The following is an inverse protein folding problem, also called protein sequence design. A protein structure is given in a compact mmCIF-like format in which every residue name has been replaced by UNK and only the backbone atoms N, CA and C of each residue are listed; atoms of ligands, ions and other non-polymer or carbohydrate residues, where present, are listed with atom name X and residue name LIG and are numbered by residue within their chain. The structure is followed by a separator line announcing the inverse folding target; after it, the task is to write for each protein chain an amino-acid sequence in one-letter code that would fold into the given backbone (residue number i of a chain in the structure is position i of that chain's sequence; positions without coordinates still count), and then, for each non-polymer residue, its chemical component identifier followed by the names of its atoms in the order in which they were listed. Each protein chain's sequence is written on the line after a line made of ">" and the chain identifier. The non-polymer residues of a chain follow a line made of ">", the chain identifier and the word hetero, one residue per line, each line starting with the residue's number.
data_IF_882280593017
#
_entry.id   IF_882280593017
#
_cell.length_a   1.000
_cell.length_b   1.000
_cell.length_c   1.000
_cell.angle_alpha   90.00
_cell.angle_beta   90.00
_cell.angle_gamma   90.00
#
_symmetry.space_group_name_H-M   'P 1'
#
loop_
_entity.id
_entity.type
_entity.pdbx_description
1 polymer ?
#
# COMPACT_ATOMS: atom_id res chain seq x y z
N UNK A 1 -14.62 33.28 -14.93
CA UNK A 1 -13.76 32.23 -14.53
C UNK A 1 -15.08 30.84 -14.69
N UNK A 2 -14.73 30.27 -15.46
CA UNK A 2 -15.83 29.27 -15.29
C UNK A 2 -15.49 28.17 -14.31
N UNK A 3 -16.59 28.22 -13.24
CA UNK A 3 -16.65 27.10 -11.91
C UNK A 3 -16.32 25.48 -12.50
N UNK A 4 -15.35 25.27 -11.98
CA UNK A 4 -15.20 24.18 -12.78
C UNK A 4 -16.03 23.00 -11.68
N UNK A 5 -17.30 22.95 -12.51
CA UNK A 5 -17.81 21.43 -11.67
C UNK A 5 -16.74 20.63 -11.45
N UNK A 6 -16.82 20.67 -10.15
CA UNK A 6 -15.76 19.20 -9.74
C UNK A 6 -17.01 18.00 -10.22
N UNK A 7 -16.51 17.04 -10.68
CA UNK A 7 -17.79 15.71 -10.77
C UNK A 7 -16.61 14.73 -10.34
N UNK A 8 -17.16 14.06 -9.14
CA UNK A 8 -16.73 12.85 -8.25
C UNK A 8 -16.43 11.87 -9.72
N UNK A 9 -15.25 11.45 -9.65
CA UNK A 9 -14.86 10.24 -10.73
C UNK A 9 -15.76 8.86 -10.03
N UNK A 10 -16.13 8.62 -11.01
CA UNK A 10 -17.34 6.96 -10.57
C UNK A 10 -16.47 6.05 -9.58
N UNK A 11 -17.17 5.20 -8.92
CA UNK A 11 -16.66 3.85 -8.22
C UNK A 11 -17.14 2.89 -9.15
N UNK A 12 -15.86 2.14 -9.40
CA UNK A 12 -15.34 1.10 -10.88
C UNK A 12 -15.41 -0.67 -9.94
N UNK A 13 -15.85 -1.12 -10.56
CA UNK A 13 -16.22 -2.49 -9.51
C UNK A 13 -14.69 -3.37 -10.12
N UNK A 14 -14.92 -3.67 -8.89
CA UNK A 14 -13.15 -4.44 -8.29
C UNK A 14 -13.67 -5.84 -7.58
N UNK A 15 -12.25 -6.59 -6.85
CA UNK A 15 -12.24 -7.66 -5.96
C UNK A 15 -11.60 -7.61 -5.36
N UNK A 16 -11.87 -7.47 -4.00
CA UNK A 16 -11.22 -7.11 -2.62
C UNK A 16 -10.64 -8.92 -2.12
N UNK A 17 -9.64 -8.78 -1.35
CA UNK A 17 -9.03 -10.28 -1.12
C UNK A 17 -8.07 -9.84 0.21
N UNK A 18 -8.46 -10.06 1.62
CA UNK A 18 -7.76 -10.14 2.69
C UNK A 18 -7.33 -11.58 3.07
N UNK A 19 -5.60 -11.38 3.44
CA UNK A 19 -5.04 -12.64 3.61
C UNK A 19 -4.73 -12.71 5.03
N UNK A 20 -4.99 -13.41 6.09
CA UNK A 20 -4.36 -12.84 7.46
C UNK A 20 -3.27 -13.42 7.16
N UNK A 21 -2.17 -12.83 7.82
CA UNK A 21 -0.81 -13.57 7.82
C UNK A 21 -0.37 -14.67 9.06
N UNK A 22 0.83 -15.09 8.92
CA UNK A 22 0.68 -15.95 10.13
C UNK A 22 0.10 -15.51 11.70
N UNK A 23 -1.21 -16.71 12.12
CA UNK A 23 -2.28 -16.11 12.96
C UNK A 23 -1.52 -15.32 14.12
N UNK A 24 -2.88 -14.61 14.72
CA UNK A 24 -2.18 -13.97 16.50
C UNK A 24 -1.63 -14.17 17.50
N UNK A 25 -1.45 -15.77 16.93
CA UNK A 25 -1.19 -16.84 18.30
C UNK A 25 0.35 -16.54 17.98
N UNK A 26 1.21 -16.43 17.42
CA UNK A 26 2.62 -15.95 17.20
C UNK A 26 3.53 -14.91 18.03
N UNK A 27 4.74 -14.67 18.38
CA UNK A 27 5.25 -13.83 18.78
C UNK A 27 5.13 -13.29 17.70
N UNK A 28 4.99 -11.59 18.43
CA UNK A 28 4.95 -10.36 17.45
C UNK A 28 5.75 -10.31 16.42
N UNK A 29 7.30 -11.00 17.07
CA UNK A 29 8.52 -10.88 15.91
C UNK A 29 8.60 -11.98 14.48
N UNK A 30 7.44 -13.12 14.85
CA UNK A 30 7.91 -14.24 14.06
C UNK A 30 6.32 -13.47 12.77
N UNK A 31 5.66 -12.69 13.12
CA UNK A 31 4.97 -11.83 12.02
C UNK A 31 5.50 -11.11 11.11
N UNK A 32 6.36 -10.10 11.95
CA UNK A 32 7.16 -9.15 11.36
C UNK A 32 7.74 -9.70 10.59
N UNK A 33 8.56 -11.06 10.26
CA UNK A 33 9.24 -12.25 9.73
C UNK A 33 8.73 -12.68 8.60
N UNK A 34 7.40 -12.84 8.62
CA UNK A 34 6.47 -13.22 7.59
C UNK A 34 5.94 -12.20 6.62
N UNK A 35 6.26 -10.61 7.51
CA UNK A 35 5.77 -9.68 6.21
C UNK A 35 7.17 -9.50 5.30
N UNK A 36 8.36 -9.75 6.12
CA UNK A 36 9.46 -9.39 5.07
C UNK A 36 9.85 -10.32 3.92
N UNK A 37 9.29 -11.66 4.57
CA UNK A 37 9.60 -13.12 3.72
C UNK A 37 8.64 -12.60 2.58
N UNK A 38 7.35 -12.46 3.07
CA UNK A 38 6.22 -12.39 1.84
C UNK A 38 6.41 -10.94 0.96
N UNK A 39 7.16 -9.79 1.43
CA UNK A 39 7.69 -8.79 0.77
C UNK A 39 8.54 -9.14 0.22
N UNK A 40 9.67 -9.94 -0.45
CA UNK A 40 10.45 -10.53 -0.59
C UNK A 40 9.72 -11.76 -2.28
N UNK A 41 9.44 -12.56 -1.85
CA UNK A 41 8.44 -13.58 -2.48
C UNK A 41 7.59 -12.97 -3.10
N UNK A 42 6.68 -11.60 -3.19
CA UNK A 42 5.74 -10.93 -4.19
C UNK A 42 6.42 -10.50 -4.81
N UNK A 43 7.94 -10.17 -4.68
CA UNK A 43 9.02 -9.40 -5.92
C UNK A 43 8.36 -7.92 -6.74
N UNK A 44 9.09 -7.37 -7.56
CA UNK A 44 9.19 -6.21 -8.16
C UNK A 44 9.56 -4.75 -7.22
N UNK A 45 9.00 -3.82 -7.61
CA UNK A 45 9.21 -2.29 -6.24
C UNK A 45 8.42 -2.39 -5.12
N UNK A 46 9.01 -2.44 -4.35
CA UNK A 46 8.28 -2.16 -2.69
C UNK A 46 8.52 -0.88 -2.33
N UNK A 47 7.36 -0.29 -1.72
CA UNK A 47 7.62 0.74 -1.37
C UNK A 47 6.84 0.96 0.48
N UNK A 48 6.48 2.00 0.85
CA UNK A 48 6.42 2.10 2.43
C UNK A 48 6.15 2.73 3.34
N UNK A 49 6.09 2.66 4.83
CA UNK A 49 6.38 3.46 5.89
C UNK A 49 5.96 2.46 6.92
N UNK A 50 7.56 2.13 7.92
CA UNK A 50 7.76 1.99 9.05
C UNK A 50 7.64 3.22 9.88
N UNK A 51 6.47 2.74 11.00
CA UNK A 51 6.68 4.02 12.06
C UNK A 51 7.73 3.35 13.01
N UNK A 52 8.28 3.84 14.10
CA UNK A 52 9.28 3.77 14.84
C UNK A 52 8.73 4.63 15.96
N UNK A 53 9.93 4.04 16.75
CA UNK A 53 9.70 4.87 18.41
C UNK A 53 10.45 6.50 17.85
N UNK A 54 10.96 6.28 17.15
CA UNK A 54 12.07 8.10 16.55
C UNK A 54 11.30 8.61 15.60
N UNK A 55 10.34 8.49 15.33
CA UNK A 55 9.31 8.74 13.71
C UNK A 55 9.21 7.74 12.75
N UNK A 56 8.44 8.24 11.49
CA UNK A 56 8.11 7.94 10.32
C UNK A 56 9.13 7.52 9.52
N UNK A 57 9.49 6.46 8.69
CA UNK A 57 10.68 6.45 8.23
C UNK A 57 10.11 5.72 6.78
N UNK A 58 10.45 6.44 5.08
CA UNK A 58 10.11 5.93 4.12
C UNK A 58 10.68 4.93 3.98
N UNK A 59 10.12 3.55 3.49
CA UNK A 59 11.01 2.17 3.25
C UNK A 59 11.33 2.22 1.59
N UNK A 60 12.11 2.04 1.35
CA UNK A 60 12.83 2.10 0.23
C UNK A 60 13.37 0.59 -0.89
N UNK A 61 13.35 -0.36 0.16
CA UNK A 61 13.84 -1.99 0.75
C UNK A 61 12.96 -2.43 1.61
N UNK A 62 12.03 -3.77 1.39
CA UNK A 62 11.97 -4.80 2.12
C UNK A 62 12.47 -5.65 1.94
N UNK A 63 12.57 -6.98 2.75
CA UNK A 63 12.72 -8.47 2.55
C UNK A 63 13.41 -8.65 3.60
N UNK A 64 14.08 -9.94 3.74
CA UNK A 64 14.70 -11.48 4.60
C UNK A 64 15.82 -10.71 5.40
N UNK A 65 16.34 -9.75 4.57
CA UNK A 65 17.44 -8.45 5.20
C UNK A 65 16.89 -7.60 5.80
N UNK A 66 16.03 -7.47 6.32
CA UNK A 66 15.45 -6.04 6.76
C UNK A 66 14.72 -5.27 5.93
N UNK A 67 15.20 -3.94 6.36
CA UNK A 67 14.15 -3.08 5.73
C UNK A 67 15.23 -1.26 5.88
N UNK A 68 15.19 -0.86 4.06
CA UNK A 68 16.25 0.51 4.52
C UNK A 68 15.16 1.77 3.78
N UNK A 69 15.81 2.59 4.20
CA UNK A 69 15.25 4.37 4.37
C UNK A 69 16.25 4.68 3.08
N UNK A 70 16.06 6.08 2.63
CA UNK A 70 16.74 6.67 1.93
C UNK A 70 16.93 8.37 2.69
N UNK A 71 18.19 8.31 3.20
CA UNK A 71 18.07 9.60 4.08
C UNK A 71 18.84 10.40 2.71
N UNK A 72 18.37 11.70 2.39
CA UNK A 72 18.51 12.53 2.08
C UNK A 72 19.80 13.46 3.27
N UNK A 73 21.47 13.61 3.24
CA UNK A 73 21.85 14.73 3.53
C UNK A 73 21.65 16.00 3.15
N UNK A 74 21.42 16.83 3.71
CA UNK A 74 20.95 18.29 3.91
C UNK A 74 22.24 18.83 2.58
N UNK A 75 21.97 19.65 1.69
CA UNK A 75 22.51 20.17 1.18
C UNK A 75 23.97 19.46 0.22
N UNK A 76 23.80 17.76 0.28
CA UNK A 76 24.58 17.03 -0.38
C UNK A 76 23.72 15.93 -1.70
N UNK A 77 24.48 16.17 -2.72
CA UNK A 77 24.17 14.96 -4.18
C UNK A 77 24.51 13.95 -3.58
N UNK A 78 23.46 12.98 -3.20
CA UNK A 78 23.70 11.69 -2.97
C UNK A 78 23.12 11.26 -1.72
N UNK A 79 21.61 10.66 -2.12
CA UNK A 79 20.93 9.77 -0.93
C UNK A 79 21.90 8.71 -0.97
N UNK A 80 22.16 8.06 0.92
CA UNK A 80 22.75 7.14 1.28
C UNK A 80 21.52 6.06 1.77
N UNK A 81 21.23 4.59 1.54
CA UNK A 81 20.21 3.72 2.18
C UNK A 81 21.04 3.75 3.75
N UNK A 82 20.41 3.72 4.65
CA UNK A 82 20.11 3.23 5.57
C UNK A 82 18.94 2.15 6.39
N UNK A 83 19.84 1.37 7.07
CA UNK A 83 18.79 0.36 7.80
C UNK A 83 18.20 1.05 8.78
N UNK A 84 16.56 0.24 8.62
CA UNK A 84 15.87 0.93 10.14
C UNK A 84 15.90 -0.41 10.84
N UNK A 85 16.19 0.19 12.29
CA UNK A 85 15.79 -0.84 13.30
C UNK A 85 14.74 -1.52 13.39
N UNK A 86 14.56 -2.54 13.45
CA UNK A 86 13.12 -3.04 13.13
C UNK A 86 13.19 -3.57 14.76
N UNK A 87 13.94 -3.62 15.73
CA UNK A 87 13.07 -4.11 17.39
C UNK A 87 12.52 -2.32 17.66
N UNK A 88 12.75 -0.77 16.86
CA UNK A 88 11.72 0.30 16.49
C UNK A 88 10.68 0.21 16.18
N UNK A 89 10.40 -1.34 15.04
CA UNK A 89 9.19 -0.83 14.14
C UNK A 89 7.96 -1.38 15.12
N UNK A 90 7.04 -0.63 15.24
CA UNK A 90 5.84 -0.89 16.02
C UNK A 90 4.58 -0.64 15.11
N UNK A 91 4.69 0.19 13.69
CA UNK A 91 3.48 0.04 12.53
C UNK A 91 4.44 -0.26 11.36
N UNK A 92 4.12 -1.62 10.21
CA UNK A 92 4.79 -1.26 9.30
C UNK A 92 3.39 -1.67 8.21
N UNK A 93 3.67 -0.64 6.86
CA UNK A 93 2.95 -0.81 5.56
C UNK A 93 3.62 -0.73 4.45
N UNK A 94 3.56 -2.12 3.69
CA UNK A 94 4.68 -2.10 2.51
C UNK A 94 3.18 -2.26 1.70
N UNK A 95 3.63 -1.71 0.10
CA UNK A 95 3.16 -1.78 -1.03
C UNK A 95 3.96 -2.10 -2.38
N UNK A 96 3.31 -3.06 -3.08
CA UNK A 96 3.94 -3.04 -4.13
C UNK A 96 3.61 -1.96 -5.39
N UNK A 97 4.49 -0.92 -5.80
CA UNK A 97 4.63 0.03 -6.06
C UNK A 97 3.86 -0.16 -7.90
N UNK A 98 3.02 0.43 -8.25
CA UNK A 98 1.88 0.40 -9.50
C UNK A 98 2.63 1.33 -10.64
N UNK A 99 2.15 1.03 -12.25
CA UNK A 99 2.92 1.88 -13.14
C UNK A 99 2.37 3.24 -12.84
N UNK A 100 2.50 4.67 -12.96
CA UNK A 100 1.48 5.68 -13.65
C UNK A 100 0.67 5.64 -14.21
N UNK A 101 -0.55 5.92 -14.38
CA UNK A 101 -1.75 5.98 -15.52
C UNK A 101 -1.54 5.81 -16.69
N UNK A 102 -1.67 5.50 -17.67
CA UNK A 102 -1.38 5.84 -19.06
C UNK A 102 -3.35 6.80 -19.27
N UNK A 103 -2.91 7.35 -20.74
CA UNK A 103 -3.77 8.70 -20.92
C UNK A 103 -4.84 8.61 -21.01
N UNK A 104 -5.49 7.14 -21.08
CA UNK A 104 -6.45 6.36 -20.69
C UNK A 104 -7.49 6.77 -19.46
N UNK A 105 -7.46 7.12 -18.24
CA UNK A 105 -8.36 7.41 -17.01
C UNK A 105 -8.28 6.47 -15.89
N UNK A 106 -7.29 4.82 -15.97
CA UNK A 106 -8.03 4.61 -15.07
C UNK A 106 -6.57 3.74 -13.91
N UNK A 107 -6.23 3.35 -12.91
CA UNK A 107 -5.20 2.24 -12.37
C UNK A 107 -5.62 1.42 -13.59
N UNK A 108 -4.32 0.90 -14.32
CA UNK A 108 -4.32 -0.28 -14.92
C UNK A 108 -3.47 -0.98 -14.26
N UNK A 109 -4.40 -2.24 -14.20
CA UNK A 109 -4.48 -3.22 -13.46
C UNK A 109 -2.80 -3.42 -13.98
N UNK A 110 -1.41 -4.19 -13.45
CA UNK A 110 -0.96 -4.74 -13.78
C UNK A 110 -1.15 -6.06 -14.54
N UNK A 111 -0.35 -6.56 -15.50
CA UNK A 111 -0.08 -8.02 -16.81
C UNK A 111 -1.15 -9.03 -15.79
N UNK A 112 -0.82 -8.40 -14.12
CA UNK A 112 -1.52 -9.82 -13.31
C UNK A 112 -2.95 -9.65 -12.69
N UNK A 113 -3.61 -8.60 -13.48
CA UNK A 113 -4.58 -8.11 -13.33
C UNK A 113 -4.86 -7.48 -11.63
N UNK A 114 -3.94 -7.15 -10.78
CA UNK A 114 -3.19 -6.83 -9.57
C UNK A 114 -3.70 -4.83 -9.87
N UNK A 115 -4.78 -4.52 -9.07
CA UNK A 115 -4.48 -2.98 -8.77
C UNK A 115 -4.00 -2.23 -7.87
N UNK A 116 -3.82 -3.07 -6.11
CA UNK A 116 -3.12 -2.66 -5.37
C UNK A 116 -3.30 -3.78 -4.84
N UNK A 117 -1.87 -4.08 -3.76
CA UNK A 117 -1.24 -4.78 -3.20
C UNK A 117 -0.41 -4.48 -2.28
N UNK A 118 -0.76 -4.54 -0.49
CA UNK A 118 -0.11 -4.32 0.46
C UNK A 118 -0.20 -5.18 1.32
N UNK A 119 0.96 -5.43 2.40
CA UNK A 119 1.21 -5.93 3.37
C UNK A 119 0.91 -4.97 4.41
N UNK A 120 0.46 -5.38 5.42
CA UNK A 120 -0.04 -4.48 6.86
C UNK A 120 0.81 -5.37 8.10
N UNK A 121 1.53 -4.94 9.35
CA UNK A 121 1.80 -5.53 10.12
C UNK A 121 1.84 -4.11 11.48
N UNK A 122 1.08 -4.77 12.47
CA UNK A 122 0.83 -4.22 13.94
C UNK A 122 1.62 -4.98 14.81
N UNK A 123 2.48 -4.01 15.89
CA UNK A 123 2.88 -5.10 16.78
C UNK A 123 1.74 -5.40 17.74
N UNK A 124 2.01 -6.83 17.70
CA UNK A 124 0.85 -7.41 19.07
C UNK A 124 -0.38 -7.51 18.22
N UNK A 125 -0.76 -7.57 17.36
CA UNK A 125 -1.89 -7.07 16.81
C UNK A 125 -2.11 -8.25 15.76
N UNK A 126 -0.88 -8.67 14.76
CA UNK A 126 -0.55 -8.92 13.76
C UNK A 126 -0.08 -8.70 12.26
N UNK A 127 -0.88 -9.46 10.83
CA UNK A 127 -0.04 -9.36 9.65
C UNK A 127 -1.70 -9.70 8.94
N UNK A 128 -1.29 -8.76 8.12
CA UNK A 128 -2.49 -9.00 7.18
C UNK A 128 -1.63 -8.96 5.50
N UNK A 129 -1.89 -9.46 4.39
CA UNK A 129 -1.69 -8.71 3.04
C UNK A 129 -2.83 -8.57 2.55
N UNK A 130 -3.33 -7.68 1.92
CA UNK A 130 -4.26 -7.14 1.41
C UNK A 130 -3.95 -6.57 -0.33
N UNK A 131 -5.22 -7.56 -1.22
CA UNK A 131 -4.90 -7.47 -2.65
C UNK A 131 -6.47 -6.92 -3.31
N UNK A 132 -6.29 -5.99 -4.09
CA UNK A 132 -7.14 -5.78 -4.89
C UNK A 132 -7.16 -5.86 -6.28
N UNK A 133 -7.96 -7.13 -7.24
CA UNK A 133 -8.05 -7.15 -8.47
C UNK A 133 -8.95 -6.09 -9.09
N UNK A 134 -8.66 -6.47 -10.60
CA UNK A 134 -9.66 -5.96 -11.81
C UNK A 134 -10.98 -6.61 -11.25
N UNK A 135 -10.88 -7.92 -11.65
CA UNK A 135 -11.85 -8.83 -11.95
C UNK A 135 -11.56 -9.94 -10.81
N UNK A 136 -12.81 -11.11 -10.79
CA UNK A 136 -12.55 -12.23 -10.38
C UNK A 136 -11.62 -13.35 -10.84
N UNK A 137 -11.39 -13.42 -12.59
CA UNK A 137 -10.73 -13.99 -13.04
C UNK A 137 -8.94 -13.88 -12.29
N UNK A 138 -8.92 -12.28 -12.12
CA UNK A 138 -7.55 -12.21 -11.98
C UNK A 138 -7.26 -12.01 -10.06
N UNK A 139 -8.21 -12.40 -9.60
CA UNK A 139 -8.27 -12.60 -7.87
C UNK A 139 -9.28 -13.43 -7.39
N UNK A 140 -9.18 -14.62 -7.89
CA UNK A 140 -9.96 -15.71 -6.80
C UNK A 140 -10.36 -15.89 -5.75
N UNK A 141 -11.30 -15.78 -5.23
CA UNK A 141 -11.68 -16.24 -4.35
C UNK A 141 -11.96 -14.95 -2.81
N UNK A 142 -11.78 -13.57 -3.71
CA UNK A 142 -11.97 -12.14 -3.29
C UNK A 142 -13.94 -12.08 -3.60
N UNK A 143 -13.74 -11.08 -2.26
CA UNK A 143 -15.38 -10.33 -2.48
C UNK A 143 -15.26 -9.27 -3.44
N UNK A 144 -16.30 -8.80 -3.92
CA UNK A 144 -17.09 -7.48 -4.83
C UNK A 144 -16.46 -7.01 -4.21
N UNK A 145 -16.07 -5.50 -4.81
CA UNK A 145 -15.69 -4.12 -4.17
C UNK A 145 -16.08 -3.33 -5.33
N UNK A 146 -16.29 -1.84 -4.62
CA UNK A 146 -15.74 -0.80 -5.73
C UNK A 146 -14.28 -0.29 -5.31
N UNK A 147 -13.83 0.88 -6.48
CA UNK A 147 -12.66 1.24 -5.76
C UNK A 147 -12.87 2.53 -6.71
N UNK A 148 -12.31 3.87 -5.79
CA UNK A 148 -11.80 4.77 -6.34
C UNK A 148 -10.48 5.07 -6.36
N UNK A 149 -9.99 5.55 -7.95
CA UNK A 149 -8.16 6.58 -7.86
C UNK A 149 -8.37 7.49 -6.56
N UNK A 150 -7.16 7.30 -5.74
CA UNK A 150 -6.70 8.58 -4.70
C UNK A 150 -5.40 9.30 -5.19
N UNK A 151 -5.10 10.50 -4.92
CA UNK A 151 -4.01 11.01 -4.66
C UNK A 151 -3.81 11.91 -4.06
N UNK A 152 -1.95 11.96 -3.52
CA UNK A 152 -1.58 13.04 -2.36
C UNK A 152 -0.31 13.67 -2.79
N UNK A 153 -0.89 14.81 -2.58
CA UNK A 153 0.25 15.84 -2.79
C UNK A 153 1.29 15.69 -1.69
N UNK A 154 3.16 15.61 -2.06
CA UNK A 154 3.69 15.21 -1.40
C UNK A 154 4.56 16.47 -0.99
N UNK A 155 4.17 16.69 -0.03
CA UNK A 155 5.11 18.07 0.46
C UNK A 155 6.87 17.63 0.62
N UNK A 156 7.48 18.67 -0.64
CA UNK A 156 8.87 18.19 -1.09
C UNK A 156 9.11 19.39 -2.49
N UNK A 157 10.63 19.50 -2.34
CA UNK A 157 11.19 20.38 -3.39
C UNK A 157 10.73 19.99 -4.82
N UNK A 158 10.34 18.19 -4.95
CA UNK A 158 9.55 17.64 -6.40
C UNK A 158 8.35 17.50 -5.78
N UNK A 159 7.41 18.07 -6.55
CA UNK A 159 5.73 17.89 -6.07
C UNK A 159 5.51 16.66 -6.58
N UNK A 160 6.25 15.06 -6.24
CA UNK A 160 5.54 13.86 -6.71
C UNK A 160 4.08 13.54 -5.99
N UNK A 161 3.45 12.64 -6.41
CA UNK A 161 2.33 12.21 -6.28
C UNK A 161 2.42 10.75 -5.79
N UNK A 162 1.56 11.28 -4.46
CA UNK A 162 1.05 9.40 -3.90
C UNK A 162 -0.16 8.91 -5.01
N UNK A 163 -0.04 7.79 -5.10
CA UNK A 163 -1.42 7.85 -5.76
C UNK A 163 -1.78 6.57 -5.07
N UNK A 164 -3.22 5.96 -4.18
CA UNK A 164 -3.72 5.60 -3.62
C UNK A 164 -4.79 4.71 -4.69
N UNK A 165 -5.50 3.89 -3.78
CA UNK A 165 -7.04 3.46 -4.23
C UNK A 165 -8.12 3.23 -2.72
N UNK A 166 -9.07 4.00 -2.64
CA UNK A 166 -9.85 4.03 -1.99
C UNK A 166 -11.32 2.53 -2.46
N UNK A 167 -11.02 1.79 -1.27
CA UNK A 167 -11.98 0.89 -1.54
C UNK A 167 -13.21 0.73 -0.46
N UNK A 168 -14.17 0.58 -1.08
CA UNK A 168 -16.13 0.52 -0.94
C UNK A 168 -16.05 -0.91 -1.20
N UNK A 169 -17.07 -1.06 0.18
CA UNK A 169 -17.74 -2.62 0.68
C UNK A 169 -19.25 -2.11 0.29
N UNK A 170 -20.43 -3.50 0.13
CA UNK A 170 -21.89 -3.17 0.55
C UNK A 170 -22.00 -3.65 1.87
N UNK A 171 -22.58 -2.82 2.89
CA UNK A 171 -22.65 -3.49 4.24
C UNK A 171 -23.78 -4.61 4.35
N UNK A 172 -23.85 -4.76 5.29
CA UNK A 172 -24.65 -6.41 5.33
C UNK A 172 -26.34 -5.71 5.71
N UNK A 173 -26.49 -5.15 6.58
CA UNK A 173 -27.55 -4.67 7.05
C UNK A 173 -28.73 -3.90 6.43
N UNK A 174 -28.43 -2.89 5.49
CA UNK A 174 -28.73 -2.15 4.99
C UNK A 174 -28.22 -1.56 3.53
N UNK A 175 -27.38 -2.46 2.76
CA UNK A 175 -27.24 -2.21 1.54
C UNK A 175 -26.14 -1.19 1.28
N UNK A 176 -25.89 -0.61 2.35
CA UNK A 176 -25.33 0.63 1.61
C UNK A 176 -23.50 0.52 1.38
N UNK A 177 -23.38 1.40 0.02
CA UNK A 177 -22.16 1.39 0.00
C UNK A 177 -21.08 2.12 0.84
N UNK A 178 -20.17 1.57 1.55
CA UNK A 178 -19.63 2.18 2.64
C UNK A 178 -17.92 2.03 2.14
N UNK A 179 -16.93 2.78 2.76
CA UNK A 179 -15.95 2.76 2.89
C UNK A 179 -14.74 1.83 3.82
N UNK A 180 -14.56 1.10 3.17
CA UNK A 180 -13.89 -0.35 3.95
C UNK A 180 -12.65 -0.08 4.10
N UNK A 181 -11.84 0.53 3.33
CA UNK A 181 -9.81 0.72 3.16
C UNK A 181 -9.29 1.75 2.19
N UNK A 182 -7.73 2.04 2.17
CA UNK A 182 -7.53 2.61 1.63
C UNK A 182 -5.79 1.86 1.40
N UNK A 183 -5.54 1.96 0.42
CA UNK A 183 -4.51 1.02 -0.42
C UNK A 183 -3.65 2.09 -0.73
N UNK A 184 -1.97 1.49 -0.67
CA UNK A 184 -1.44 2.34 -1.14
C UNK A 184 -0.90 2.25 -2.69
N UNK A 185 -0.46 2.95 -3.60
CA UNK A 185 0.29 2.18 -5.19
C UNK A 185 1.26 3.06 -5.43
N UNK A 186 1.70 4.11 -5.32
CA UNK A 186 2.51 5.09 -5.68
C UNK A 186 4.30 5.38 -5.20
N UNK A 187 4.80 5.89 -5.31
CA UNK A 187 5.88 5.71 -4.52
C UNK A 187 5.83 7.16 -3.90
N UNK A 188 5.99 6.41 -2.00
CA UNK A 188 6.40 7.58 -0.95
C UNK A 188 8.17 7.74 -0.41
N UNK A 189 8.49 8.92 -0.37
CA UNK A 189 9.68 9.41 -0.26
C UNK A 189 10.54 9.72 -1.19
#
# INVERSE_FOLDING_TARGET
>A
MPEKTWEPEPLREAVWKDVPGAGAEQPGGAELQWVLERAEDLGGEMNGVAYTTSGAYSVRRAGTSGLTTLIAKDGQAGSREEEIDLDTVFELRLWRVRGKKTDGGGSVAGEDGVLAHELRWLNGSGAAEIVVGASREGLPGGSDCWVRDNSYLQHGEKGDVMTGIEVFTVEETYGNTVFADELMTGRWG
#
